data_IF_985820970589
#
_entry.id   IF_985820970589
#
_cell.length_a   1.000
_cell.length_b   1.000
_cell.length_c   1.000
_cell.angle_alpha   90.00
_cell.angle_beta   90.00
_cell.angle_gamma   90.00
#
_symmetry.space_group_name_H-M   'P 1'
#
loop_
_entity.id
_entity.type
_entity.pdbx_description
1 polymer ?
#
# COMPACT_ATOMS: atom_id res chain seq x y z
N UNK A 1 3.49 2.86 16.71
CA UNK A 1 2.56 3.50 16.37
C UNK A 1 1.90 3.07 14.94
N UNK A 2 0.33 2.34 14.93
CA UNK A 2 0.16 1.69 13.84
C UNK A 2 -0.37 3.07 12.82
N UNK A 3 -0.05 2.98 11.65
CA UNK A 3 -0.47 4.32 10.45
C UNK A 3 -1.34 3.66 9.42
N UNK A 4 -2.63 4.79 9.25
CA UNK A 4 -3.43 4.45 7.80
C UNK A 4 -2.80 4.99 6.50
N UNK A 5 -2.44 3.81 5.62
CA UNK A 5 -2.38 3.98 4.39
C UNK A 5 -3.52 4.01 3.58
N UNK A 6 -3.30 4.35 2.80
CA UNK A 6 -4.35 4.41 1.20
C UNK A 6 -3.15 3.65 0.04
N UNK A 7 -3.87 2.83 -0.42
CA UNK A 7 -3.42 2.05 -1.69
C UNK A 7 -4.02 2.75 -2.60
N UNK A 8 -2.98 3.31 -3.75
CA UNK A 8 -2.84 3.92 -5.40
C UNK A 8 -2.60 2.67 -6.09
N UNK A 9 -3.21 2.60 -7.53
CA UNK A 9 -2.94 1.29 -8.64
C UNK A 9 -3.13 -0.07 -7.53
N UNK A 10 -2.39 -0.87 -8.67
CA UNK A 10 -1.88 -2.62 -8.22
C UNK A 10 -3.60 -3.15 -8.73
N UNK A 11 -4.19 -4.50 -7.98
CA UNK A 11 -5.03 -5.12 -8.53
C UNK A 11 -6.25 -4.46 -7.94
N UNK A 12 -7.39 -4.46 -8.23
CA UNK A 12 -8.92 -3.55 -8.22
C UNK A 12 -9.09 -4.10 -6.84
N UNK A 13 -8.84 -5.48 -6.42
CA UNK A 13 -9.42 -5.91 -4.56
C UNK A 13 -8.09 -4.58 -3.62
N UNK A 14 -7.59 -4.48 -4.24
CA UNK A 14 -6.53 -3.34 -3.38
C UNK A 14 -6.05 -2.13 -3.38
N UNK A 15 -6.42 -1.92 -4.84
CA UNK A 15 -6.42 -0.13 -5.27
C UNK A 15 -7.67 0.92 -4.40
N UNK A 16 -7.45 1.54 -3.89
CA UNK A 16 -8.68 2.57 -3.01
C UNK A 16 -8.46 2.34 -1.80
N UNK A 17 -8.41 1.02 -1.33
CA UNK A 17 -8.52 0.44 -0.08
C UNK A 17 -7.68 0.85 1.12
N UNK A 18 -7.91 1.11 2.28
CA UNK A 18 -7.18 1.89 3.29
C UNK A 18 -6.50 0.43 3.93
N UNK A 19 -5.07 0.42 3.98
CA UNK A 19 -4.59 -0.62 5.09
C UNK A 19 -3.83 0.51 6.03
N UNK A 20 -3.96 -1.16 7.46
CA UNK A 20 -3.19 -0.46 8.86
C UNK A 20 -1.74 -0.65 8.52
N UNK A 21 -0.65 0.25 8.12
CA UNK A 21 0.85 -0.36 8.29
C UNK A 21 1.73 -0.01 9.53
N UNK A 22 2.90 -0.69 9.82
CA UNK A 22 3.74 -0.52 10.80
C UNK A 22 4.78 0.12 10.08
N UNK A 23 4.96 1.52 10.19
CA UNK A 23 6.27 2.20 9.60
C UNK A 23 7.37 1.88 10.55
N UNK A 24 8.41 1.43 10.39
CA UNK A 24 9.64 2.09 9.29
C UNK A 24 9.92 2.13 8.07
N UNK A 25 9.39 2.07 7.01
CA UNK A 25 10.02 1.80 5.54
C UNK A 25 9.06 2.48 4.26
N UNK A 26 9.95 2.57 3.27
CA UNK A 26 9.19 3.73 1.73
C UNK A 26 8.81 2.65 0.87
N UNK A 27 8.84 0.92 1.18
CA UNK A 27 8.02 0.44 0.45
C UNK A 27 6.98 -0.64 1.50
N UNK A 28 5.90 -1.13 0.90
CA UNK A 28 5.16 -1.87 1.43
C UNK A 28 4.82 -3.26 0.46
N UNK A 29 4.74 -4.26 1.06
CA UNK A 29 4.68 -5.30 0.21
C UNK A 29 3.75 -5.99 1.11
N UNK A 30 2.86 -6.38 0.05
CA UNK A 30 1.26 -7.34 0.57
C UNK A 30 1.04 -8.56 -0.26
N UNK A 31 1.25 -9.17 0.46
CA UNK A 31 0.92 -10.57 -0.32
C UNK A 31 -0.45 -10.97 -0.96
N UNK A 32 -0.32 -11.07 -1.77
CA UNK A 32 -1.70 -11.68 -3.03
C UNK A 32 -1.65 -12.24 -4.09
N UNK A 33 -2.62 -13.40 -4.07
CA UNK A 33 -2.55 -14.27 -5.38
C UNK A 33 -1.14 -15.52 -5.20
N UNK A 34 -0.91 -15.72 -4.65
CA UNK A 34 0.55 -16.73 -4.60
C UNK A 34 1.89 -15.53 -5.15
N UNK A 35 1.82 -14.48 -5.07
CA UNK A 35 2.86 -13.51 -5.20
C UNK A 35 2.82 -12.29 -4.00
N UNK A 36 3.60 -11.57 -4.25
CA UNK A 36 3.80 -9.82 -3.62
C UNK A 36 3.61 -8.66 -4.44
N UNK A 37 2.57 -7.97 -4.20
CA UNK A 37 2.22 -7.19 -4.36
C UNK A 37 2.71 -5.81 -4.14
N UNK A 38 4.05 -4.80 -4.57
CA UNK A 38 4.97 -3.71 -3.90
C UNK A 38 4.54 -2.57 -4.45
N UNK A 39 4.44 -1.72 -3.25
CA UNK A 39 3.84 -0.21 -3.16
C UNK A 39 5.21 0.71 -2.97
N UNK A 40 5.44 1.77 -2.68
CA UNK A 40 6.11 2.62 -2.76
C UNK A 40 5.19 3.66 -2.03
N UNK A 41 5.94 4.42 -1.13
CA UNK A 41 5.49 5.64 -0.15
C UNK A 41 5.49 7.00 -1.04
N UNK A 42 4.56 7.79 -1.57
CA UNK A 42 4.48 9.04 -2.09
C UNK A 42 4.61 10.04 -1.19
N UNK A 43 5.21 11.12 -1.39
CA UNK A 43 4.63 12.36 -0.84
C UNK A 43 3.54 12.84 -1.33
N UNK A 44 2.49 12.04 -1.60
CA UNK A 44 0.81 12.18 -1.47
C UNK A 44 0.24 11.80 -0.38
N UNK A 45 -0.40 12.58 0.26
CA UNK A 45 -1.25 12.02 1.36
C UNK A 45 -2.53 12.88 0.92
N UNK A 46 -3.68 11.92 1.73
CA UNK A 46 -5.22 12.35 1.38
C UNK A 46 -5.72 12.72 2.41
N UNK A 47 -6.49 13.65 2.54
CA UNK A 47 -7.45 14.29 3.56
C UNK A 47 -8.19 12.93 3.76
N UNK A 48 -8.42 12.35 4.85
CA UNK A 48 -9.86 11.28 5.10
C UNK A 48 -10.30 11.75 6.28
N UNK A 49 -11.63 11.30 6.87
CA UNK A 49 -12.16 11.78 8.57
C UNK A 49 -11.14 11.52 9.64
N UNK A 50 -10.13 10.20 9.36
CA UNK A 50 -9.29 10.09 10.54
C UNK A 50 -8.27 10.98 10.56
N UNK A 51 -8.29 11.81 9.29
CA UNK A 51 -7.01 12.62 8.94
C UNK A 51 -6.27 12.25 8.09
N UNK A 52 -4.81 12.93 8.36
CA UNK A 52 -4.24 12.65 6.86
C UNK A 52 -3.20 11.17 6.40
N UNK A 53 -3.72 10.41 5.76
CA UNK A 53 -2.92 9.12 5.26
C UNK A 53 -2.22 9.40 4.31
N UNK A 54 -1.28 8.54 4.41
CA UNK A 54 -0.12 8.44 3.29
C UNK A 54 -0.71 7.83 2.31
N UNK A 55 -0.85 8.21 1.22
CA UNK A 55 -0.39 7.51 -0.22
C UNK A 55 -0.01 6.43 -0.57
N UNK A 56 0.30 4.91 -0.61
CA UNK A 56 1.53 4.30 -1.26
C UNK A 56 0.76 3.89 -2.81
N UNK A 57 1.48 3.81 -3.62
CA UNK A 57 1.62 4.05 -5.35
C UNK A 57 2.01 2.38 -5.66
N UNK A 58 1.49 1.76 -6.15
CA UNK A 58 1.41 0.14 -6.79
C UNK A 58 2.55 0.60 -8.06
N UNK A 59 3.90 0.05 -7.92
CA UNK A 59 4.55 -0.11 -8.61
C UNK A 59 5.11 -1.87 -9.50
N UNK A 60 4.99 -2.82 -8.49
CA UNK A 60 5.43 -4.14 -9.41
C UNK A 60 4.64 -5.24 -8.40
N UNK A 61 4.53 -6.28 -9.27
CA UNK A 61 4.18 -7.59 -8.69
C UNK A 61 5.37 -8.93 -9.11
N UNK A 62 5.76 -8.95 -7.76
CA UNK A 62 6.91 -10.39 -7.58
C UNK A 62 5.75 -11.61 -7.55
N UNK A 63 5.72 -12.20 -8.73
CA UNK A 63 4.93 -13.27 -8.56
C UNK A 63 6.25 -14.66 -7.78
N UNK A 64 5.63 -15.65 -6.59
CA UNK A 64 6.49 -16.21 -6.56
C UNK A 64 6.35 -17.37 -7.17
N UNK A 65 7.21 -17.65 -7.66
CA UNK A 65 7.16 -18.97 -8.58
C UNK A 65 7.85 -20.23 -7.31
N UNK A 66 6.89 -21.38 -6.73
CA UNK A 66 7.32 -22.23 -6.35
C UNK A 66 7.71 -23.29 -7.79
#
# INVERSE_FOLDING_TARGET
MTTKALLEGGPDDLAGTTVTIVPPGQELKIPHTGGYEHYKVTSRHEDTEEGRMIVFQWWERTEVAE
#
